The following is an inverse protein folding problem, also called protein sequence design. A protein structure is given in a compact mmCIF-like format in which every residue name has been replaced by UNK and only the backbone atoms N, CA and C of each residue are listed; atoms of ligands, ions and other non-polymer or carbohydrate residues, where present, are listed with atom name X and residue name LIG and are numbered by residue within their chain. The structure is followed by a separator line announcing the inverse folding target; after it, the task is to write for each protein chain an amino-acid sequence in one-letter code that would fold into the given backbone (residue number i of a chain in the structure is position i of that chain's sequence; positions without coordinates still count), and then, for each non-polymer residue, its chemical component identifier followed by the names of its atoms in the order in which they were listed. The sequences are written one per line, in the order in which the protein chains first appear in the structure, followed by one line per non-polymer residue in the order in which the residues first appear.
data_IF_283320328224
#
_entry.id   IF_283320328224
#
_cell.length_a   1.000
_cell.length_b   1.000
_cell.length_c   1.000
_cell.angle_alpha   90.00
_cell.angle_beta   90.00
_cell.angle_gamma   90.00
#
_symmetry.space_group_name_H-M   'P 1'
#
loop_
_entity.id
_entity.type
_entity.pdbx_description
1 polymer ?
#
# COMPACT_ATOMS: atom_id res chain seq x y z
N UNK A 1 -2.10 -6.65 12.91
CA UNK A 1 -3.23 -7.08 12.47
C UNK A 1 -3.83 -6.27 11.23
N UNK A 2 -4.19 -7.09 10.12
CA UNK A 2 -4.53 -6.58 9.01
C UNK A 2 -5.94 -6.24 9.30
N UNK A 3 -6.33 -5.20 8.44
CA UNK A 3 -8.04 -4.31 8.23
C UNK A 3 -8.95 -5.57 7.51
N UNK A 4 -8.84 -6.85 8.08
CA UNK A 4 -9.50 -7.96 6.80
C UNK A 4 -10.37 -8.54 6.92
N UNK A 5 -11.33 -9.14 6.22
CA UNK A 5 -12.48 -9.98 6.25
C UNK A 5 -12.02 -10.48 4.92
N UNK A 6 -13.12 -12.17 4.48
CA UNK A 6 -13.12 -12.71 3.76
C UNK A 6 -14.50 -12.20 2.96
N UNK A 7 -14.27 -12.65 1.35
CA UNK A 7 -15.28 -12.17 0.53
C UNK A 7 -16.93 -12.21 1.65
N UNK A 8 -17.04 -13.18 2.19
CA UNK A 8 -18.70 -12.54 3.23
C UNK A 8 -18.77 -11.56 3.67
N UNK A 9 -17.41 -10.91 3.98
CA UNK A 9 -17.26 -9.75 4.70
C UNK A 9 -16.30 -8.81 3.80
N UNK A 10 -16.91 -8.71 2.62
CA UNK A 10 -16.24 -7.49 1.60
C UNK A 10 -16.82 -6.22 2.52
N UNK A 11 -17.79 -5.93 3.04
CA UNK A 11 -18.11 -5.09 3.99
C UNK A 11 -17.51 -5.08 5.49
N UNK A 12 -17.33 -5.62 5.83
CA UNK A 12 -16.40 -6.24 6.75
C UNK A 12 -14.51 -5.38 7.13
N UNK A 13 -14.58 -6.27 5.44
CA UNK A 13 -12.84 -5.82 5.53
C UNK A 13 -12.85 -4.00 5.24
N UNK A 14 -13.66 -3.42 4.85
CA UNK A 14 -13.93 -1.85 4.49
C UNK A 14 -14.50 -1.58 5.72
N UNK A 15 -14.82 -2.20 6.70
CA UNK A 15 -15.29 -1.67 8.17
C UNK A 15 -16.59 -0.85 7.94
N UNK A 16 -17.40 -0.47 6.69
CA UNK A 16 -18.61 -0.11 6.02
C UNK A 16 -18.72 0.46 5.03
N UNK A 17 -19.70 1.05 3.99
CA UNK A 17 -19.96 1.37 2.71
C UNK A 17 -19.61 3.14 3.23
N UNK A 18 -20.24 4.07 4.36
CA UNK A 18 -19.58 4.86 4.90
C UNK A 18 -18.28 5.28 4.92
N UNK A 19 -17.83 6.17 4.17
CA UNK A 19 -16.00 6.32 4.23
C UNK A 19 -16.19 7.21 5.62
N UNK A 20 -16.47 8.16 6.26
CA UNK A 20 -16.47 8.89 7.70
C UNK A 20 -16.85 7.22 8.82
N UNK A 21 -17.66 6.76 8.88
CA UNK A 21 -17.52 5.67 10.11
C UNK A 21 -16.21 4.01 9.71
N UNK A 22 -16.13 3.91 8.46
CA UNK A 22 -14.91 3.57 8.22
C UNK A 22 -13.54 4.18 8.59
N UNK A 23 -13.23 5.63 8.35
CA UNK A 23 -12.41 6.53 9.06
C UNK A 23 -12.04 6.48 10.28
N UNK A 24 -13.37 6.88 10.78
CA UNK A 24 -13.55 6.64 12.28
C UNK A 24 -12.75 5.26 13.37
N UNK A 25 -13.73 4.21 12.41
CA UNK A 25 -13.48 2.79 12.96
C UNK A 25 -11.95 2.19 12.69
N UNK A 26 -11.42 2.80 11.71
CA UNK A 26 -9.99 2.15 11.22
C UNK A 26 -9.10 3.29 11.67
N UNK A 27 -9.30 4.48 12.38
CA UNK A 27 -8.23 5.26 13.27
C UNK A 27 -8.18 4.38 14.83
N UNK A 28 -9.06 3.98 15.19
CA UNK A 28 -9.36 3.68 16.37
C UNK A 28 -8.57 2.25 16.66
N UNK A 29 -8.81 1.35 15.55
CA UNK A 29 -8.31 0.14 15.54
C UNK A 29 -6.99 -0.04 15.24
N UNK A 30 -6.21 1.00 14.62
CA UNK A 30 -5.01 1.33 13.98
C UNK A 30 -4.09 1.54 15.58
N UNK A 31 -4.72 2.88 16.37
CA UNK A 31 -4.11 3.06 17.08
C UNK A 31 -4.30 2.12 18.33
N UNK A 32 -4.82 1.34 18.63
CA UNK A 32 -5.26 0.13 19.31
C UNK A 32 -4.13 -1.10 19.38
N UNK A 33 -3.91 -1.40 17.73
CA UNK A 33 -3.09 -2.38 17.31
C UNK A 33 -1.33 -1.59 17.93
N UNK A 34 -1.28 -0.26 17.38
CA UNK A 34 0.51 0.10 17.94
C UNK A 34 0.72 0.47 19.50
N UNK A 35 -0.38 0.67 20.06
CA UNK A 35 -0.19 0.66 21.59
C UNK A 35 0.66 -0.54 22.39
N UNK A 36 0.46 -1.84 21.51
CA UNK A 36 0.93 -2.58 21.53
C UNK A 36 2.79 -3.56 20.62
N UNK A 37 3.07 -2.16 20.48
CA UNK A 37 4.24 -1.94 19.28
C UNK A 37 4.44 -3.35 18.35
N UNK A 38 2.99 -3.11 17.38
CA UNK A 38 3.07 -4.05 16.39
C UNK A 38 2.87 -2.90 15.19
N UNK A 39 3.24 -2.57 14.01
CA UNK A 39 2.69 -1.62 13.09
C UNK A 39 1.59 -2.32 12.76
N UNK A 40 0.40 -1.60 12.54
CA UNK A 40 -1.06 -1.62 11.94
C UNK A 40 -0.43 -1.85 10.33
N UNK A 41 -1.07 -2.60 9.64
CA UNK A 41 -1.41 -2.19 7.97
C UNK A 41 -2.40 -2.11 7.27
N UNK A 42 -3.08 -0.50 6.96
CA UNK A 42 -4.46 -0.29 6.40
C UNK A 42 -4.11 -0.88 4.90
N UNK A 43 -5.36 -1.51 4.83
CA UNK A 43 -5.55 -2.17 2.77
C UNK A 43 -6.77 -2.60 2.54
N UNK A 44 -7.30 -2.56 1.23
CA UNK A 44 -5.90 -2.73 0.31
C UNK A 44 -6.11 -1.29 -0.40
N UNK A 45 -5.13 -0.46 -0.69
CA UNK A 45 -4.94 0.83 -1.16
C UNK A 45 -5.03 0.69 -3.07
N UNK A 46 -5.31 1.07 -3.51
CA UNK A 46 -7.12 1.84 -3.47
C UNK A 46 -7.65 0.98 -4.37
N UNK A 47 -9.15 1.30 -3.96
CA UNK A 47 -10.53 0.68 -5.05
C UNK A 47 -10.18 -0.50 -5.51
N UNK A 48 -10.07 -1.69 -4.65
CA UNK A 48 -10.06 -2.80 -4.67
C UNK A 48 -11.53 -3.29 -4.02
N UNK A 49 -12.78 -3.01 -5.19
CA UNK A 49 -14.19 -2.59 -5.32
C UNK A 49 -14.64 -4.13 -5.03
N UNK A 50 -13.92 -5.03 -5.72
CA UNK A 50 -14.27 -6.78 -6.11
C UNK A 50 -13.54 -7.73 -5.94
N UNK A 51 -13.92 -9.11 -5.44
CA UNK A 51 -13.26 -10.13 -5.83
C UNK A 51 -12.63 -10.88 -6.97
N UNK A 52 -13.97 -10.60 -7.70
CA UNK A 52 -13.70 -11.42 -9.28
C UNK A 52 -12.85 -10.83 -10.31
N UNK A 53 -11.81 -11.54 -10.62
CA UNK A 53 -10.60 -10.98 -11.63
C UNK A 53 -9.90 -10.27 -10.62
N UNK A 54 -9.76 -9.78 -9.07
CA UNK A 54 -9.17 -8.38 -8.50
C UNK A 54 -8.00 -8.42 -8.79
N UNK A 55 -7.30 -9.49 -9.75
CA UNK A 55 -5.54 -9.44 -9.67
C UNK A 55 -5.30 -8.42 -11.13
N UNK A 56 -6.27 -8.58 -12.10
CA UNK A 56 -6.28 -7.48 -13.24
C UNK A 56 -7.43 -6.51 -13.73
N UNK A 57 -8.70 -6.39 -12.45
CA UNK A 57 -9.55 -5.43 -13.08
C UNK A 57 -8.86 -3.90 -13.01
N UNK A 58 -9.55 -3.50 -14.16
CA UNK A 58 -8.98 -1.82 -13.94
C UNK A 58 -10.58 -1.09 -13.60
N UNK A 59 -10.67 -0.60 -12.61
CA UNK A 59 -11.45 0.14 -11.58
C UNK A 59 -11.44 1.76 -12.25
N UNK A 60 -12.37 1.74 -13.14
CA UNK A 60 -12.46 2.92 -13.53
C UNK A 60 -13.06 4.38 -12.55
N UNK A 61 -12.50 5.06 -11.94
CA UNK A 61 -12.69 5.89 -11.21
C UNK A 61 -12.33 7.58 -11.05
N UNK A 62 -13.79 8.56 -10.91
CA UNK A 62 -13.60 9.59 -11.42
C UNK A 62 -12.68 10.44 -9.99
N UNK A 63 -11.81 11.58 -10.07
CA UNK A 63 -10.86 11.75 -9.18
C UNK A 63 -11.97 12.33 -7.86
N UNK A 64 -12.95 13.05 -8.58
CA UNK A 64 -13.96 13.11 -7.27
C UNK A 64 -14.45 11.81 -6.44
N UNK A 65 -15.04 10.82 -7.08
CA UNK A 65 -15.57 9.75 -5.80
C UNK A 65 -14.28 8.87 -5.55
N UNK A 66 -13.01 9.01 -6.33
CA UNK A 66 -11.34 8.71 -5.58
C UNK A 66 -11.37 9.17 -3.85
N UNK A 67 -11.46 10.79 -4.54
CA UNK A 67 -11.24 11.84 -3.30
C UNK A 67 -12.32 11.62 -2.12
N UNK A 68 -14.13 11.76 -2.43
CA UNK A 68 -14.43 11.58 -1.53
C UNK A 68 -15.23 10.31 -0.51
N UNK A 69 -14.42 9.10 -1.47
CA UNK A 69 -15.12 8.10 -1.05
C UNK A 69 -14.05 7.11 -1.27
N UNK A 70 -13.54 6.53 -1.86
CA UNK A 70 -12.12 5.44 -1.16
C UNK A 70 -10.96 6.33 -0.89
N UNK A 71 -10.49 7.37 -0.38
CA UNK A 71 -9.47 7.74 0.39
C UNK A 71 -9.46 8.26 1.36
N UNK A 72 -11.02 9.21 1.61
CA UNK A 72 -10.70 9.26 3.42
C UNK A 72 -10.66 8.60 4.69
N UNK A 73 -10.24 7.19 4.06
CA UNK A 73 -10.74 6.59 5.43
C UNK A 73 -8.73 5.99 5.61
N UNK A 74 -7.93 6.09 4.54
CA UNK A 74 -6.78 6.10 4.16
C UNK A 74 -5.91 7.39 4.51
N UNK A 75 -6.56 8.43 4.25
CA UNK A 75 -5.78 9.74 4.77
C UNK A 75 -6.51 9.77 6.55
N UNK A 76 -7.52 9.46 7.13
CA UNK A 76 -7.34 9.83 8.46
C UNK A 76 -7.01 8.50 9.01
N UNK A 77 -6.50 7.38 8.29
CA UNK A 77 -5.72 6.04 8.62
C UNK A 77 -4.11 6.81 9.04
N UNK A 78 -3.64 7.84 8.14
CA UNK A 78 -2.39 8.36 8.49
C UNK A 78 -2.22 9.42 9.17
N UNK A 79 -3.05 10.53 9.46
CA UNK A 79 -3.07 11.62 9.88
C UNK A 79 -3.93 11.30 11.42
N UNK A 80 -4.83 10.63 11.39
CA UNK A 80 -5.83 10.13 12.88
C UNK A 80 -5.06 9.08 13.52
N UNK A 81 -4.93 8.28 12.86
CA UNK A 81 -4.41 7.02 12.77
C UNK A 81 -2.48 6.74 13.15
N UNK A 82 -1.86 7.50 12.79
CA UNK A 82 -0.22 7.65 12.35
C UNK A 82 -0.28 5.56 11.97
N UNK A 83 -0.65 5.79 11.20
CA UNK A 83 -0.80 3.98 10.31
C UNK A 83 0.67 3.88 10.11
N UNK A 84 1.77 2.68 10.46
CA UNK A 84 2.73 2.94 9.85
C UNK A 84 3.43 1.60 9.25
N UNK A 85 2.14 1.22 8.11
CA UNK A 85 2.19 0.42 6.95
C UNK A 85 1.23 0.62 6.28
N UNK A 86 0.96 0.42 4.93
CA UNK A 86 -0.32 0.61 4.07
C UNK A 86 0.36 -0.28 2.80
N UNK A 87 -0.42 -1.20 2.64
CA UNK A 87 -1.15 -2.65 1.76
C UNK A 87 -1.31 -2.32 0.16
N UNK A 88 -0.81 -2.23 -0.30
CA UNK A 88 -1.03 -1.78 -2.47
C UNK A 88 -2.15 -2.91 -2.35
N UNK A 89 -2.84 -2.36 -3.45
CA UNK A 89 -3.93 -3.05 -3.87
C UNK A 89 -3.60 -4.30 -5.35
N UNK A 90 -4.41 -5.35 -5.65
CA UNK A 90 -4.19 -5.91 -6.97
C UNK A 90 -4.37 -4.80 -7.82
N UNK A 91 -5.59 -4.60 -8.21
CA UNK A 91 -6.68 -3.80 -9.08
C UNK A 91 -5.28 -3.04 -9.80
N UNK A 92 -6.04 -2.57 -10.93
CA UNK A 92 -5.58 -1.21 -11.68
C UNK A 92 -6.49 -0.21 -11.30
N UNK A 93 -6.07 1.09 -11.28
CA UNK A 93 -7.06 2.17 -11.08
C UNK A 93 -6.61 3.19 -12.56
N UNK A 94 -8.09 3.43 -13.06
CA UNK A 94 -7.82 4.66 -14.35
C UNK A 94 -6.45 3.55 -14.80
N UNK A 95 -5.93 2.65 -15.35
CA UNK A 95 -5.39 2.03 -16.29
C UNK A 95 -4.28 1.62 -15.97
N UNK A 96 -3.53 1.98 -14.74
CA UNK A 96 -2.29 1.64 -13.40
C UNK A 96 -2.16 1.18 -12.31
N UNK A 97 -1.60 -0.19 -12.58
CA UNK A 97 -1.87 -0.91 -11.35
C UNK A 97 -1.17 -0.63 -9.98
N UNK A 98 -2.11 -0.22 -8.94
CA UNK A 98 -1.37 0.48 -7.57
C UNK A 98 -0.19 0.26 -7.16
N UNK A 99 0.36 -0.84 -7.08
CA UNK A 99 1.40 -0.54 -6.53
C UNK A 99 3.02 -0.22 -7.40
N UNK A 100 2.49 0.52 -8.32
CA UNK A 100 2.97 0.84 -9.75
C UNK A 100 2.16 2.59 -10.05
N UNK A 101 1.72 2.77 -9.14
CA UNK A 101 0.83 3.99 -9.38
C UNK A 101 1.09 5.23 -8.71
N UNK A 102 1.96 6.32 -9.42
CA UNK A 102 2.83 7.47 -9.01
C UNK A 102 1.36 8.28 -8.21
N UNK A 103 0.41 8.84 -9.01
CA UNK A 103 -0.39 9.70 -8.35
C UNK A 103 -0.97 9.11 -6.98
N UNK A 104 -1.42 7.73 -6.66
CA UNK A 104 -1.81 7.21 -5.98
C UNK A 104 -0.74 7.19 -4.83
N UNK A 105 0.45 6.82 -4.94
CA UNK A 105 1.37 6.16 -3.65
C UNK A 105 2.23 7.41 -3.53
N UNK A 106 2.51 8.08 -4.62
CA UNK A 106 3.73 9.67 -4.46
C UNK A 106 3.01 10.51 -4.38
N UNK A 107 1.91 10.94 -5.00
CA UNK A 107 1.51 12.23 -5.38
C UNK A 107 0.53 12.06 -4.11
N UNK A 108 -0.57 11.70 -3.92
CA UNK A 108 -1.60 11.59 -2.86
C UNK A 108 -1.21 10.89 -1.49
N UNK A 109 -0.61 9.96 -1.05
CA UNK A 109 -0.01 8.97 0.26
C UNK A 109 1.39 9.50 0.65
N UNK A 110 2.21 10.28 -0.11
CA UNK A 110 3.48 10.48 0.36
C UNK A 110 3.37 12.29 0.92
N UNK A 111 2.96 13.13 -0.62
CA UNK A 111 3.09 14.29 -0.52
C UNK A 111 1.79 14.86 0.21
N UNK A 112 0.49 14.84 -0.47
CA UNK A 112 -0.10 15.49 0.17
C UNK A 112 -0.76 14.47 1.81
N UNK A 113 -1.07 12.95 2.10
CA UNK A 113 -1.18 12.99 3.62
C UNK A 113 0.15 12.55 4.07
N UNK A 114 1.31 12.81 3.55
CA UNK A 114 2.70 13.06 4.55
C UNK A 114 2.87 11.63 5.39
N UNK A 115 2.34 10.40 4.44
CA UNK A 115 2.75 9.01 4.73
C UNK A 115 4.45 8.98 4.99
N UNK A 116 4.78 8.94 6.15
CA UNK A 116 6.72 8.42 6.76
C UNK A 116 6.00 6.69 6.50
N UNK A 117 5.43 6.14 6.64
CA UNK A 117 5.77 4.44 6.79
C UNK A 117 6.04 4.47 5.34
N UNK A 118 6.64 2.55 5.54
CA UNK A 118 6.83 2.23 4.24
C UNK A 118 5.16 1.05 3.63
N UNK A 119 5.30 1.14 2.26
CA UNK A 119 3.97 0.85 1.32
C UNK A 119 4.28 -1.26 0.92
N UNK A 120 3.20 -2.04 1.52
CA UNK A 120 3.88 -3.19 1.17
C UNK A 120 3.32 -3.45 0.19
N UNK A 121 3.17 -4.23 -1.07
CA UNK A 121 2.61 -5.35 -1.76
C UNK A 121 1.40 -6.25 -1.30
N UNK A 122 0.30 -6.06 -1.66
CA UNK A 122 0.00 -7.79 -1.85
C UNK A 122 0.34 -8.20 -2.25
N UNK A 123 0.11 -9.90 -2.37
CA UNK A 123 0.97 -11.23 -2.61
C UNK A 123 0.89 -11.37 -3.97
N UNK A 124 1.97 -10.84 -4.30
CA UNK A 124 2.27 -10.91 -6.59
C UNK A 124 1.54 -9.53 -7.11
N UNK A 125 1.46 -8.54 -6.29
CA UNK A 125 0.83 -7.40 -7.08
C UNK A 125 1.56 -6.47 -7.69
N UNK A 126 3.25 -6.62 -7.59
CA UNK A 126 4.07 -5.92 -8.13
C UNK A 126 4.22 -7.01 -9.33
N UNK A 127 3.96 -5.63 -10.71
CA UNK A 127 4.36 -6.79 -12.57
C UNK A 127 5.49 -5.94 -12.43
N UNK A 128 5.72 -4.96 -12.34
CA UNK A 128 6.79 -4.27 -13.12
C UNK A 128 7.74 -3.91 -11.84
N UNK A 129 9.67 -4.37 -12.34
CA UNK A 129 10.25 -3.86 -11.23
C UNK A 129 10.70 -2.76 -11.42
N UNK A 130 11.13 -2.07 -12.89
CA UNK A 130 10.71 -0.23 -12.62
C UNK A 130 10.15 0.19 -12.54
N UNK A 131 8.84 0.13 -12.66
CA UNK A 131 7.66 1.13 -12.33
C UNK A 131 7.27 0.98 -11.13
N UNK A 132 7.64 -0.17 -10.15
CA UNK A 132 7.50 -0.27 -8.76
C UNK A 132 8.30 0.21 -8.17
N UNK A 133 9.67 0.65 -8.57
CA UNK A 133 10.78 0.92 -7.73
C UNK A 133 10.86 2.36 -7.74
N UNK A 134 10.32 3.03 -9.11
CA UNK A 134 10.31 4.76 -9.03
C UNK A 134 9.37 5.11 -8.23
N UNK A 135 8.59 4.54 -8.02
CA UNK A 135 7.35 5.07 -6.89
C UNK A 135 7.14 4.47 -5.86
N UNK A 136 6.64 5.04 -4.67
CA UNK A 136 6.36 4.92 -3.53
C UNK A 136 6.25 3.23 -2.74
N UNK A 137 6.26 3.08 -3.60
CA UNK A 137 6.37 0.96 -3.18
C UNK A 137 7.55 0.88 -2.29
N UNK A 138 7.66 -0.33 -1.78
CA UNK A 138 8.66 -0.21 -0.68
C UNK A 138 9.01 -1.77 -0.73
N UNK A 139 8.05 -2.61 -0.26
CA UNK A 139 8.57 -4.11 0.26
C UNK A 139 7.54 -5.06 -0.61
N UNK A 140 8.10 -5.49 -1.67
CA UNK A 140 7.38 -6.87 -2.26
C UNK A 140 7.09 -8.17 -1.70
N UNK A 141 5.97 -8.28 -1.67
CA UNK A 141 5.40 -9.93 -1.12
C UNK A 141 4.96 -10.95 -2.51
N UNK A 142 5.83 -11.85 -2.41
CA UNK A 142 5.16 -12.66 -3.72
C UNK A 142 4.72 -14.26 -2.88
N UNK A 143 4.60 -15.22 -3.77
CA UNK A 143 4.71 -16.24 -3.26
C UNK A 143 5.35 -17.50 -4.47
N UNK A 144 6.23 -17.16 -5.23
CA UNK A 144 6.84 -17.59 -5.94
C UNK A 144 8.26 -18.67 -4.94
N UNK A 145 8.58 -20.00 -4.92
CA UNK A 145 9.10 -20.37 -3.88
C UNK A 145 10.63 -20.16 -4.10
N UNK A 146 10.93 -19.12 -5.36
CA UNK A 146 12.69 -18.72 -5.63
C UNK A 146 12.41 -17.13 -5.31
N UNK A 147 12.63 -16.73 -4.59
CA UNK A 147 13.25 -14.99 -3.92
C UNK A 147 13.94 -14.76 -4.55
N UNK A 148 15.20 -15.07 -5.21
CA UNK A 148 15.65 -14.73 -6.32
C UNK A 148 15.02 -14.20 -7.66
N UNK A 149 13.99 -14.72 -7.89
CA UNK A 149 13.02 -14.25 -8.81
C UNK A 149 11.97 -13.46 -8.79
N UNK A 150 11.69 -12.38 -7.51
CA UNK A 150 11.24 -11.43 -6.87
C UNK A 150 11.85 -10.15 -7.65
N UNK A 151 10.88 -9.38 -8.30
CA UNK A 151 10.82 -7.96 -9.05
C UNK A 151 11.48 -7.45 -8.15
N UNK A 152 11.77 -6.88 -6.83
CA UNK A 152 12.35 -6.51 -5.90
C UNK A 152 13.83 -6.75 -5.22
N UNK A 153 14.12 -8.35 -5.79
CA UNK A 153 15.28 -9.13 -5.92
C UNK A 153 16.58 -9.11 -6.66
N UNK A 154 16.51 -9.87 -7.45
CA UNK A 154 17.85 -9.99 -8.15
C UNK A 154 17.20 -8.80 -10.01
N UNK A 155 16.22 -8.73 -10.57
CA UNK A 155 15.78 -7.97 -11.28
C UNK A 155 15.95 -6.70 -10.69
N UNK A 156 15.55 -6.10 -9.55
CA UNK A 156 15.88 -5.01 -8.85
C UNK A 156 17.52 -4.49 -8.84
N UNK A 157 17.92 -5.16 -8.37
CA UNK A 157 19.86 -5.23 -8.56
C UNK A 157 20.61 -5.43 -9.41
N UNK A 158 19.95 -5.75 -10.79
CA UNK A 158 20.37 -5.73 -11.95
C UNK A 158 19.91 -4.81 -12.61
N UNK A 159 18.49 -4.03 -12.45
CA UNK A 159 18.23 -2.43 -12.87
C UNK A 159 19.03 -1.54 -12.08
N UNK A 160 19.30 -1.61 -10.99
CA UNK A 160 20.41 -0.81 -10.54
C UNK A 160 21.93 -0.70 -11.21
N UNK A 161 22.59 -1.86 -11.27
CA UNK A 161 23.62 -1.99 -11.51
C UNK A 161 23.80 -1.65 -13.09
N UNK A 162 22.48 -1.62 -13.85
CA UNK A 162 22.44 -1.60 -15.15
C UNK A 162 21.92 0.02 -15.79
N UNK A 163 21.76 0.89 -14.18
CA UNK A 163 21.06 2.63 -14.28
C UNK A 163 20.10 2.53 -14.60
N UNK A 164 19.29 1.38 -14.49
CA UNK A 164 17.78 1.56 -15.37
C UNK A 164 17.03 2.19 -14.02
N UNK A 165 17.02 1.73 -12.73
CA UNK A 165 16.65 2.48 -11.61
C UNK A 165 18.21 3.02 -10.84
N UNK A 166 18.06 4.20 -9.93
CA UNK A 166 18.68 5.12 -9.29
C UNK A 166 18.78 3.89 -7.91
N UNK A 167 19.80 3.92 -7.40
CA UNK A 167 20.49 3.34 -5.91
C UNK A 167 19.39 4.18 -5.03
N UNK A 168 19.33 5.28 -4.78
CA UNK A 168 18.91 6.21 -4.36
C UNK A 168 17.32 5.86 -3.97
N UNK A 169 16.73 6.00 -5.19
CA UNK A 169 15.26 5.13 -4.75
C UNK A 169 15.15 3.80 -4.00
N UNK A 170 16.13 3.22 -4.13
CA UNK A 170 16.29 1.93 -3.41
C UNK A 170 16.83 2.40 -1.59
N UNK A 171 17.60 3.15 -1.98
CA UNK A 171 17.80 3.58 0.11
C UNK A 171 16.70 4.30 0.52
N UNK A 172 16.05 4.94 0.02
CA UNK A 172 14.80 5.43 0.42
C UNK A 172 13.77 4.49 0.58
N UNK A 173 13.70 3.49 0.24
CA UNK A 173 13.03 2.14 0.57
C UNK A 173 13.03 1.46 1.79
N UNK A 174 14.56 1.30 1.88
CA UNK A 174 15.18 1.21 3.50
C UNK A 174 14.81 1.57 4.11
N UNK A 175 15.45 3.18 4.27
CA UNK A 175 15.14 3.92 5.04
C UNK A 175 13.65 4.35 5.93
N UNK A 176 12.67 3.81 4.87
CA UNK A 176 11.15 3.74 5.67
C UNK A 176 11.35 2.64 6.51
N UNK A 177 11.49 1.36 5.97
CA UNK A 177 11.73 0.22 6.44
C UNK A 177 12.08 0.24 8.31
N UNK A 178 13.36 0.59 8.06
CA UNK A 178 14.29 0.85 9.19
C UNK A 178 13.83 2.04 9.92
N UNK A 179 13.28 3.10 9.78
CA UNK A 179 12.17 4.16 10.26
C UNK A 179 10.88 3.71 11.08
N UNK A 180 10.21 2.54 10.56
CA UNK A 180 9.49 1.81 11.25
C UNK A 180 9.73 0.50 12.18
N UNK A 181 10.82 0.30 11.86
CA UNK A 181 11.52 -0.55 12.78
C UNK A 181 11.97 0.33 14.08
N UNK A 182 12.53 1.01 13.86
CA UNK A 182 12.56 2.12 15.18
C UNK A 182 12.07 2.86 15.75
N UNK A 183 11.00 2.91 15.05
CA UNK A 183 9.79 3.54 15.66
C UNK A 183 8.75 2.60 16.78
N UNK A 184 9.31 1.12 16.53
CA UNK A 184 8.60 0.00 16.93
C UNK A 184 9.98 -0.69 18.09
N UNK A 185 10.75 -0.38 18.52
CA UNK A 185 12.27 -0.54 19.15
C UNK A 185 12.77 -2.17 19.03
N UNK A 186 12.37 -1.86 17.73
CA UNK A 186 13.14 -3.41 17.19
C UNK A 186 14.51 -3.36 16.79
#
# INVERSE_FOLDING_TARGET
ACLVGSEMCIRDRYMSEDPVLTATQGVAYIQGVQESDVAACAKHYAVNSQETDRLDVDETVSERALREIYLPAFEAAVHDGGVLSVMGAYNLVNGTKCCEHKQLLDDILRDEYGFDGFVVSDWSAVRDTKASAEVGMDVEMSVTPNFDDYYFANPLKKAVENGEVKESDVDVKVERVIAVMDALHM
#
